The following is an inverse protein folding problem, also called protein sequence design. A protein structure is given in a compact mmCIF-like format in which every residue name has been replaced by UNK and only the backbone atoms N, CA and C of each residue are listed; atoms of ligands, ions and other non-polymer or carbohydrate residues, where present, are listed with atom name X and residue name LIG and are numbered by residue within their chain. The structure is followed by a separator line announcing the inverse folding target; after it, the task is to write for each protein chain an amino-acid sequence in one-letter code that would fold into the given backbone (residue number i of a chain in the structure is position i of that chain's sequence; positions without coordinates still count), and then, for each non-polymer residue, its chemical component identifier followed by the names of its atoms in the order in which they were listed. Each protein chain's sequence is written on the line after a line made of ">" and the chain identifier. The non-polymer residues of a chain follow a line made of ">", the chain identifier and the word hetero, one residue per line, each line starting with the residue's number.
data_IF_826138145461
#
_entry.id   IF_826138145461
#
_cell.length_a   1.000
_cell.length_b   1.000
_cell.length_c   1.000
_cell.angle_alpha   90.00
_cell.angle_beta   90.00
_cell.angle_gamma   90.00
#
_symmetry.space_group_name_H-M   'P 1'
#
loop_
_entity.id
_entity.type
_entity.pdbx_description
1 polymer ?
#
# COMPACT_ATOMS: atom_id res chain seq x y z
N UNK A 1 -12.33 8.03 10.92
CA UNK A 1 -12.63 7.14 10.38
C UNK A 1 -12.10 5.74 10.42
N UNK A 2 -12.80 4.71 11.17
CA UNK A 2 -11.97 3.26 11.28
C UNK A 2 -11.71 2.43 10.18
N UNK A 3 -10.30 2.32 10.36
CA UNK A 3 -9.67 1.37 9.23
C UNK A 3 -10.42 -0.48 9.47
N UNK A 4 -11.72 -0.70 8.67
CA UNK A 4 -12.60 -2.01 9.16
C UNK A 4 -11.60 -2.93 8.11
N UNK A 5 -11.24 -3.67 9.01
CA UNK A 5 -10.23 -5.10 8.79
C UNK A 5 -11.34 -5.93 7.65
N UNK A 6 -11.19 -6.02 6.14
CA UNK A 6 -12.27 -6.87 5.71
C UNK A 6 -11.57 -8.79 5.67
N UNK A 7 -12.64 -9.15 6.46
CA UNK A 7 -12.53 -10.87 5.72
C UNK A 7 -11.48 -11.14 4.93
N UNK A 8 -10.20 -11.24 5.42
CA UNK A 8 -8.79 -11.78 5.54
C UNK A 8 -8.01 -11.17 4.26
N UNK A 9 -8.34 -9.62 4.30
CA UNK A 9 -7.15 -9.04 3.97
C UNK A 9 -6.15 -9.09 4.90
N UNK A 10 -4.38 -9.15 4.29
CA UNK A 10 -3.64 -9.40 5.30
C UNK A 10 -3.17 -7.97 6.16
N UNK A 11 -2.47 -7.85 7.10
CA UNK A 11 -1.78 -7.13 7.32
C UNK A 11 -1.09 -5.78 6.56
N UNK A 12 -0.29 -6.72 5.75
CA UNK A 12 0.37 -5.27 4.51
C UNK A 12 -0.53 -4.77 3.72
N UNK A 13 -1.53 -5.74 3.32
CA UNK A 13 -2.58 -4.92 2.17
C UNK A 13 -3.29 -4.34 3.12
N UNK A 14 -4.22 -4.53 4.14
CA UNK A 14 -4.89 -3.47 4.88
C UNK A 14 -4.27 -2.56 5.48
N UNK A 15 -2.60 -2.22 5.74
CA UNK A 15 -1.97 -1.53 6.20
C UNK A 15 -2.06 -0.48 5.41
N UNK A 16 -1.94 -0.62 3.86
CA UNK A 16 -1.58 -0.06 2.75
C UNK A 16 -2.35 0.41 1.86
N UNK A 17 -3.34 0.09 1.51
CA UNK A 17 -4.80 -0.03 1.56
C UNK A 17 -5.18 1.53 3.09
N UNK A 18 -5.19 1.28 3.95
CA UNK A 18 -5.90 2.19 5.63
C UNK A 18 -4.84 3.49 5.47
N UNK A 19 -3.13 3.31 5.02
CA UNK A 19 -2.82 4.73 4.33
C UNK A 19 -2.62 5.08 3.35
N UNK A 20 -3.28 4.74 2.15
CA UNK A 20 -3.59 5.71 1.05
C UNK A 20 -4.91 6.15 1.34
N UNK A 21 -5.87 5.42 1.85
CA UNK A 21 -6.76 6.18 2.30
C UNK A 21 -6.91 7.35 3.46
N UNK A 22 -5.71 7.29 4.49
CA UNK A 22 -5.54 8.60 5.69
C UNK A 22 -4.93 9.20 4.86
N UNK A 23 -4.35 9.19 3.55
CA UNK A 23 -3.16 10.76 2.95
C UNK A 23 -4.17 11.40 2.19
N UNK A 24 -4.97 10.43 0.80
CA UNK A 24 -6.12 11.01 0.76
C UNK A 24 -7.46 11.91 0.88
N UNK A 25 -7.97 11.15 2.10
CA UNK A 25 -9.41 11.68 2.85
C UNK A 25 -8.73 12.74 4.07
N UNK A 26 -8.10 12.35 4.65
CA UNK A 26 -7.74 13.38 5.63
C UNK A 26 -6.56 14.28 5.63
N UNK A 27 -5.38 14.11 4.47
CA UNK A 27 -4.53 15.55 4.18
C UNK A 27 -4.60 16.25 2.54
N UNK A 28 -5.32 15.01 2.19
CA UNK A 28 -5.61 15.65 0.67
C UNK A 28 -4.39 15.23 -0.39
N UNK A 29 -3.24 14.69 0.43
CA UNK A 29 -2.49 14.18 -0.21
C UNK A 29 -2.33 13.04 -1.16
N UNK A 30 -1.99 13.00 -2.05
CA UNK A 30 -1.63 11.69 -2.84
C UNK A 30 -0.39 11.20 -3.11
N UNK A 31 -0.14 9.68 -2.42
CA UNK A 31 0.65 9.32 -2.86
C UNK A 31 0.93 8.84 -3.96
N UNK A 32 2.42 9.26 -4.56
CA UNK A 32 2.94 8.79 -5.29
C UNK A 32 3.58 7.59 -6.32
N UNK A 33 4.30 7.16 -4.45
CA UNK A 33 5.12 6.43 -4.75
C UNK A 33 4.62 4.99 -3.47
N UNK A 34 4.67 3.69 -3.65
CA UNK A 34 5.04 2.89 -2.49
C UNK A 34 6.18 1.93 -2.43
N UNK A 35 6.63 2.49 -1.55
CA UNK A 35 7.80 1.41 -1.20
C UNK A 35 7.81 -0.13 -0.30
N UNK A 36 8.44 -0.66 -0.85
CA UNK A 36 7.95 -2.61 -0.15
C UNK A 36 9.23 -3.26 -0.46
N UNK A 37 9.15 -4.02 0.94
CA UNK A 37 10.21 -5.16 0.64
C UNK A 37 9.88 -5.62 -0.61
N UNK A 38 11.02 -6.41 -1.25
CA UNK A 38 10.62 -7.29 -1.94
C UNK A 38 9.69 -9.13 -1.32
N UNK A 39 9.80 -9.06 0.10
CA UNK A 39 8.93 -10.55 0.36
C UNK A 39 7.48 -9.62 0.88
N UNK A 40 7.19 -8.30 1.22
CA UNK A 40 5.81 -7.45 1.61
C UNK A 40 5.19 -7.51 0.25
N UNK A 41 6.02 -7.22 -0.98
CA UNK A 41 5.88 -7.19 -2.52
C UNK A 41 5.12 -8.83 -2.94
N UNK A 42 5.72 -10.02 -2.88
CA UNK A 42 5.55 -10.97 -2.75
C UNK A 42 3.95 -11.65 -2.33
N UNK A 43 3.91 -11.33 -0.67
CA UNK A 43 2.83 -11.60 0.17
C UNK A 43 1.50 -10.42 0.20
N UNK A 44 1.77 -9.07 -0.72
CA UNK A 44 0.89 -8.14 -1.43
C UNK A 44 -0.09 -8.90 -2.67
N UNK A 45 1.27 -9.59 -3.51
CA UNK A 45 0.65 -9.87 -4.81
C UNK A 45 0.00 -11.32 -4.30
N UNK A 46 0.83 -12.07 -3.61
CA UNK A 46 -0.33 -13.61 -3.31
C UNK A 46 -2.16 -13.19 -2.77
N UNK A 47 -1.65 -12.30 -1.83
CA UNK A 47 -3.42 -11.87 -1.01
C UNK A 47 -4.02 -11.07 -1.90
N UNK A 48 -4.11 -10.06 -2.74
CA UNK A 48 -4.77 -9.77 -3.33
C UNK A 48 -5.08 -10.84 -4.59
N UNK A 49 -4.45 -11.68 -5.40
CA UNK A 49 -4.78 -12.79 -6.13
C UNK A 49 -5.81 -13.39 -5.80
N UNK A 50 -5.53 -13.78 -4.40
CA UNK A 50 -6.58 -14.61 -3.91
C UNK A 50 -8.20 -13.78 -3.36
N UNK A 51 -8.21 -12.05 -3.41
CA UNK A 51 -8.94 -11.14 -2.83
C UNK A 51 -9.65 -10.26 -3.60
N UNK A 52 -10.40 -10.64 -4.63
CA UNK A 52 -11.20 -9.53 -5.56
C UNK A 52 -11.61 -8.32 -4.90
N UNK A 53 -11.43 -7.75 -4.16
CA UNK A 53 -12.06 -6.80 -3.57
C UNK A 53 -11.81 -5.05 -3.70
N UNK A 54 -11.91 -4.50 -4.68
CA UNK A 54 -11.51 -3.11 -4.91
C UNK A 54 -10.83 -2.63 -4.28
N UNK A 55 -9.67 -3.35 -4.65
CA UNK A 55 -8.41 -3.19 -4.60
C UNK A 55 -7.54 -3.86 -5.90
N UNK A 56 -6.92 -3.20 -6.77
CA UNK A 56 -6.01 -3.52 -7.75
C UNK A 56 -4.43 -3.30 -7.47
N UNK A 57 -4.03 -4.60 -7.88
CA UNK A 57 -2.70 -4.79 -7.65
C UNK A 57 -2.28 -5.70 -9.00
N UNK A 58 -1.17 -5.16 -9.84
CA UNK A 58 -0.83 -5.92 -10.92
C UNK A 58 0.37 -6.28 -10.83
N UNK A 59 1.60 -6.22 -9.85
CA UNK A 59 2.77 -6.73 -9.47
C UNK A 59 4.45 -5.19 -10.13
N UNK A 60 3.22 -4.21 -10.20
CA UNK A 60 3.73 -2.58 -10.54
C UNK A 60 3.11 -1.33 -10.08
N UNK A 61 1.78 -1.69 -9.67
CA UNK A 61 0.46 -0.33 -9.51
C UNK A 61 -0.37 -1.38 -8.19
N UNK A 62 0.05 -0.61 -7.18
CA UNK A 62 -1.45 -0.81 -6.14
C UNK A 62 -2.17 0.89 -6.39
N UNK A 63 -3.92 0.41 -6.88
CA UNK A 63 -4.84 1.35 -6.62
C UNK A 63 -3.82 2.93 -7.15
N UNK A 64 -3.75 2.65 -8.39
CA UNK A 64 -3.07 3.99 -9.76
C UNK A 64 -1.51 4.39 -8.64
N UNK A 65 -1.08 3.83 -7.39
CA UNK A 65 0.48 3.81 -7.19
C UNK A 65 1.31 3.17 -7.51
N UNK A 66 2.26 3.51 -8.17
CA UNK A 66 3.68 3.02 -8.63
C UNK A 66 4.08 2.14 -7.48
N UNK A 67 4.50 0.85 -7.60
CA UNK A 67 5.24 0.04 -6.67
C UNK A 67 6.46 0.33 -6.89
N UNK A 68 7.41 0.13 -5.71
CA UNK A 68 8.95 0.10 -5.74
C UNK A 68 9.32 -0.44 -4.99
N UNK A 69 10.16 -1.76 -5.33
CA UNK A 69 11.01 -2.57 -4.54
C UNK A 69 12.48 -2.08 -3.60
N UNK A 70 12.11 -1.91 -2.50
CA UNK A 70 13.69 -1.72 -1.37
C UNK A 70 14.12 -2.51 -0.79
N UNK A 71 15.19 -3.62 -1.08
CA UNK A 71 15.60 -4.60 -0.13
C UNK A 71 15.97 -4.26 1.25
N UNK A 72 16.04 -2.82 1.57
CA UNK A 72 16.75 -1.94 3.07
C UNK A 72 14.43 -1.64 3.75
N UNK A 73 14.26 -1.69 2.70
CA UNK A 73 12.64 -1.51 3.58
C UNK A 73 12.31 -2.68 4.63
N UNK A 74 12.15 -2.40 5.61
CA UNK A 74 11.67 -3.35 6.67
C UNK A 74 10.16 -3.31 7.10
N UNK A 75 9.58 -1.76 6.40
CA UNK A 75 8.54 -0.99 7.08
C UNK A 75 8.00 -0.71 5.74
N UNK A 76 6.67 -0.79 5.14
CA UNK A 76 6.56 -0.02 3.56
C UNK A 76 6.02 1.33 3.87
N UNK A 77 6.08 2.15 3.17
CA UNK A 77 5.95 3.42 3.31
C UNK A 77 6.10 3.95 1.98
N UNK A 78 5.03 5.08 1.92
CA UNK A 78 4.47 6.07 1.04
C UNK A 78 5.23 7.23 0.57
N UNK A 79 5.44 7.26 -0.56
CA UNK A 79 5.86 8.84 -0.77
C UNK A 79 4.97 9.71 -0.98
N UNK A 80 4.78 10.76 -1.42
CA UNK A 80 3.88 12.11 -1.52
C UNK A 80 4.64 12.85 -2.95
N UNK A 81 3.93 13.75 -3.37
CA UNK A 81 4.26 14.82 -4.58
C UNK A 81 5.51 15.45 -3.84
N UNK A 82 5.65 15.70 -2.40
CA UNK A 82 6.70 16.99 -1.96
C UNK A 82 7.89 15.62 -1.55
N UNK A 83 7.77 14.53 -1.97
CA UNK A 83 8.98 13.79 -1.79
C UNK A 83 8.83 13.50 0.37
N UNK A 84 8.25 13.59 0.80
CA UNK A 84 7.60 13.20 2.20
C UNK A 84 7.78 11.81 2.30
N UNK A 85 8.01 11.34 3.19
CA UNK A 85 8.33 9.73 3.16
C UNK A 85 7.47 9.34 4.70
N UNK A 86 6.63 8.60 4.38
CA UNK A 86 5.68 8.42 5.13
C UNK A 86 5.58 6.80 5.66
N UNK A 87 6.40 6.65 6.85
CA UNK A 87 6.42 4.74 7.12
C UNK A 87 5.43 4.31 8.02
N UNK A 88 4.73 3.07 7.47
CA UNK A 88 4.08 2.46 8.25
C UNK A 88 3.80 2.28 9.62
#
# INVERSE_FOLDING_TARGET
>A
MTLSFRPGMSACAFITDGLYRYLKEHRGEQPVELVLHPDHTRMLCDELHVRRSGIHYDGYEFNGVPVLEDPCCRTPWLVTEDGQRWEL
#
